data_IF_599817309774
#
_entry.id   IF_599817309774
#
_cell.length_a   1.000
_cell.length_b   1.000
_cell.length_c   1.000
_cell.angle_alpha   90.00
_cell.angle_beta   90.00
_cell.angle_gamma   90.00
#
_symmetry.space_group_name_H-M   'P 1'
#
loop_
_entity.id
_entity.type
_entity.pdbx_description
1 polymer ?
#
# COMPACT_ATOMS: atom_id res chain seq x y z
N UNK A 1 24.52 2.32 3.41
CA UNK A 1 24.10 4.03 3.97
C UNK A 1 22.62 3.42 3.90
N UNK A 2 22.10 3.54 5.05
CA UNK A 2 21.08 2.70 5.58
C UNK A 2 19.77 3.93 5.02
N UNK A 3 18.75 3.58 4.26
CA UNK A 3 17.64 4.25 3.50
C UNK A 3 17.23 5.17 5.02
N UNK A 4 17.33 5.58 6.13
CA UNK A 4 16.90 5.86 7.31
C UNK A 4 15.49 7.13 7.04
N UNK A 5 14.51 6.68 6.40
CA UNK A 5 13.66 8.17 6.67
C UNK A 5 13.39 8.54 8.16
N UNK A 6 13.19 10.50 8.10
CA UNK A 6 12.99 10.76 9.39
C UNK A 6 11.95 10.94 9.34
N UNK A 7 11.06 10.51 10.80
CA UNK A 7 10.10 11.23 11.28
C UNK A 7 9.46 12.33 10.95
N UNK A 8 7.83 12.15 10.11
CA UNK A 8 7.46 13.69 9.96
C UNK A 8 6.75 14.04 11.07
N UNK A 9 7.08 15.72 11.19
CA UNK A 9 5.90 16.12 13.12
C UNK A 9 4.81 15.90 12.79
N UNK A 10 4.03 15.25 13.88
CA UNK A 10 2.64 16.06 14.08
C UNK A 10 1.83 15.03 12.91
N UNK A 11 2.63 13.64 12.50
CA UNK A 11 1.93 12.64 11.50
C UNK A 11 1.90 11.14 12.01
N UNK A 12 0.95 10.68 12.90
CA UNK A 12 1.21 9.31 13.12
C UNK A 12 0.76 8.34 12.02
N UNK A 13 1.81 7.05 12.09
CA UNK A 13 1.60 5.97 10.89
C UNK A 13 0.54 5.20 12.16
N UNK A 14 0.17 4.08 10.91
CA UNK A 14 -0.78 2.73 11.48
C UNK A 14 0.43 1.64 11.47
N UNK A 15 0.89 2.14 9.85
CA UNK A 15 1.87 0.75 9.66
C UNK A 15 2.91 1.70 9.01
N UNK A 16 4.23 1.51 8.68
CA UNK A 16 5.04 2.17 7.94
C UNK A 16 5.52 0.92 6.70
N UNK A 17 5.75 0.65 4.98
CA UNK A 17 6.28 -0.62 4.55
C UNK A 17 6.85 0.05 3.66
N UNK A 18 8.18 -0.47 3.85
CA UNK A 18 9.52 0.28 3.12
C UNK A 18 9.43 -0.84 1.49
N UNK A 19 9.28 -0.53 0.42
CA UNK A 19 9.09 -1.12 -0.72
C UNK A 19 10.65 -0.95 -1.31
N UNK A 20 11.56 -2.01 -1.79
CA UNK A 20 12.79 -1.50 -2.40
C UNK A 20 12.72 -1.05 -3.79
N UNK A 21 13.68 -0.10 -4.00
CA UNK A 21 13.87 0.32 -5.84
C UNK A 21 13.19 -0.44 -6.87
N UNK A 22 13.98 -2.13 -6.75
CA UNK A 22 13.95 -2.83 -7.81
C UNK A 22 12.60 -4.10 -7.71
N UNK A 23 12.06 -3.77 -6.54
CA UNK A 23 10.48 -4.26 -6.63
C UNK A 23 9.37 -2.91 -6.72
N UNK A 24 9.86 -1.72 -6.55
CA UNK A 24 8.93 -0.57 -7.35
C UNK A 24 9.10 -0.23 -8.65
N UNK A 25 10.42 -0.66 -9.03
CA UNK A 25 10.69 -0.84 -10.68
C UNK A 25 9.47 -1.96 -11.46
N UNK A 26 9.75 -2.89 -10.62
CA UNK A 26 8.77 -4.15 -11.56
C UNK A 26 7.87 -3.60 -11.58
N UNK A 27 7.14 -3.46 -10.32
CA UNK A 27 5.41 -3.00 -10.10
C UNK A 27 5.54 -1.90 -11.41
N UNK A 28 6.22 -0.91 -11.70
CA UNK A 28 5.41 -0.09 -12.34
C UNK A 28 5.67 -0.41 -14.38
N UNK A 29 7.21 -1.43 -14.53
CA UNK A 29 7.34 -1.76 -15.28
C UNK A 29 6.20 -2.39 -16.32
N UNK A 30 5.82 -3.19 -15.45
CA UNK A 30 4.31 -4.41 -15.38
C UNK A 30 3.33 -3.64 -15.32
N UNK A 31 2.90 -2.75 -14.84
CA UNK A 31 1.62 -2.28 -14.70
C UNK A 31 1.76 -1.41 -16.32
N UNK A 32 0.45 -2.47 -16.67
CA UNK A 32 -0.62 -2.65 -18.06
C UNK A 32 -1.85 -2.10 -17.97
N UNK A 33 -2.15 -1.53 -16.77
CA UNK A 33 -3.69 -1.30 -16.50
C UNK A 33 -3.78 0.07 -16.50
N UNK A 34 -5.42 0.38 -17.18
CA UNK A 34 -6.07 1.99 -16.85
C UNK A 34 -6.59 2.20 -15.44
N UNK A 35 -6.54 1.28 -14.59
CA UNK A 35 -7.32 1.48 -12.96
C UNK A 35 -6.52 1.87 -12.64
N UNK A 36 -6.78 3.00 -12.14
CA UNK A 36 -5.69 3.80 -10.99
C UNK A 36 -5.92 3.39 -9.65
N UNK A 37 -6.65 2.19 -9.26
CA UNK A 37 -7.02 1.74 -7.83
C UNK A 37 -6.10 0.90 -7.76
N UNK A 38 -5.31 1.27 -6.66
CA UNK A 38 -4.18 0.58 -5.60
C UNK A 38 -4.93 0.23 -4.35
N UNK A 39 -4.85 -1.61 -4.24
CA UNK A 39 -5.01 -1.42 -3.01
C UNK A 39 -3.61 -2.47 -2.71
N UNK A 40 -3.76 -2.67 -1.49
CA UNK A 40 -2.37 -3.27 -0.35
C UNK A 40 -3.31 -4.12 0.74
N UNK A 41 -2.44 -5.39 1.18
CA UNK A 41 -2.48 -5.91 2.42
C UNK A 41 -1.03 -6.08 2.93
N UNK A 42 -1.23 -5.39 4.19
CA UNK A 42 0.45 -5.14 4.74
C UNK A 42 0.53 -6.55 6.00
N UNK A 43 1.37 -6.72 6.11
CA UNK A 43 1.16 -7.79 7.77
C UNK A 43 2.59 -7.75 8.19
N UNK A 44 2.88 -8.28 9.34
CA UNK A 44 4.63 -8.33 9.86
C UNK A 44 4.91 -9.53 9.25
N UNK A 45 4.41 -9.75 7.99
CA UNK A 45 5.43 -10.93 7.28
C UNK A 45 5.40 -11.10 5.92
N UNK A 46 4.26 -10.09 5.46
CA UNK A 46 3.76 -10.40 4.03
C UNK A 46 3.53 -8.86 3.63
N UNK A 47 3.64 -8.09 2.27
CA UNK A 47 3.58 -7.25 1.85
C UNK A 47 2.71 -7.81 0.45
N UNK A 48 1.73 -7.69 0.19
CA UNK A 48 1.09 -7.65 -1.30
C UNK A 48 0.00 -6.39 -1.63
N UNK A 49 0.62 -6.26 -2.84
CA UNK A 49 -0.03 -4.73 -3.64
C UNK A 49 -0.75 -5.23 -5.03
N UNK A 50 -1.83 -4.82 -5.48
CA UNK A 50 -2.92 -4.89 -6.04
C UNK A 50 -3.37 -3.88 -6.63
N UNK A 51 -3.12 -3.94 -8.67
CA UNK A 51 -2.99 -2.44 -9.07
C UNK A 51 -3.70 -3.17 -10.57
N UNK A 52 -5.43 -2.61 -10.20
CA UNK A 52 -5.87 -3.57 -11.77
C UNK A 52 -5.82 -4.99 -11.68
N UNK A 53 -5.03 -5.62 -12.30
CA UNK A 53 -5.03 -7.00 -13.13
C UNK A 53 -3.67 -7.30 -12.02
N UNK A 54 -2.58 -6.94 -12.08
CA UNK A 54 -1.58 -7.16 -11.70
C UNK A 54 -1.29 -7.26 -10.00
N UNK A 55 -0.90 -8.36 -9.62
CA UNK A 55 -0.64 -8.24 -8.16
C UNK A 55 0.81 -8.56 -7.84
N UNK A 56 1.69 -8.21 -7.21
CA UNK A 56 2.92 -8.32 -6.59
C UNK A 56 2.79 -8.83 -5.43
N UNK A 57 3.73 -9.78 -4.50
CA UNK A 57 3.49 -9.84 -3.28
C UNK A 57 5.46 -10.14 -3.07
N UNK A 58 5.79 -9.70 -1.92
CA UNK A 58 6.76 -9.65 -1.00
C UNK A 58 6.76 -10.24 0.17
N UNK A 59 7.40 -10.89 0.17
CA UNK A 59 8.04 -11.84 1.39
C UNK A 59 8.75 -11.10 2.46
N UNK A 60 8.97 -11.25 3.47
CA UNK A 60 9.98 -9.88 4.38
C UNK A 60 10.57 -8.82 3.88
N UNK A 61 9.59 -7.91 3.10
CA UNK A 61 9.51 -6.72 3.30
C UNK A 61 10.76 -5.62 4.04
N UNK A 62 11.66 -5.56 3.80
CA UNK A 62 12.82 -5.25 4.64
C UNK A 62 12.86 -4.12 5.37
N UNK A 63 11.65 -3.27 5.80
CA UNK A 63 11.15 -2.63 6.75
C UNK A 63 9.59 -2.22 7.15
N UNK A 64 8.88 -3.70 7.23
CA UNK A 64 7.83 -3.30 7.88
C UNK A 64 7.94 -3.00 9.03
N UNK A 65 7.02 -2.25 9.56
CA UNK A 65 7.07 -1.27 10.89
C UNK A 65 5.57 -0.63 11.66
N UNK A 66 5.74 -0.66 12.75
CA UNK A 66 4.48 -0.33 13.53
C UNK A 66 3.79 -1.07 13.39
N UNK A 67 3.48 -2.48 12.87
CA UNK A 67 2.55 -3.39 13.01
C UNK A 67 2.69 -4.85 14.13
N UNK A 68 1.46 -4.62 14.92
CA UNK A 68 1.14 -5.64 15.81
C UNK A 68 1.28 -7.14 15.31
N UNK A 69 1.79 -8.03 16.06
CA UNK A 69 1.83 -9.26 15.58
C UNK A 69 0.40 -9.89 15.01
N UNK A 70 0.99 -10.68 13.96
CA UNK A 70 -0.80 -11.19 13.60
C UNK A 70 -1.74 -10.18 13.10
N UNK A 71 -1.60 -9.14 12.39
CA UNK A 71 -2.72 -7.98 12.65
C UNK A 71 -2.55 -7.71 10.79
N UNK A 72 -3.23 -7.97 9.81
CA UNK A 72 -3.12 -7.31 8.52
C UNK A 72 -3.70 -6.10 8.47
N UNK A 73 -3.32 -5.18 7.52
CA UNK A 73 -3.82 -4.03 7.52
C UNK A 73 -4.15 -4.22 6.14
N UNK A 74 -5.17 -3.64 5.59
CA UNK A 74 -5.96 -3.67 3.70
C UNK A 74 -6.04 -1.99 3.99
N UNK A 75 -5.54 -1.46 2.79
CA UNK A 75 -5.49 -0.22 2.37
C UNK A 75 -5.88 -0.24 0.95
N UNK A 76 -6.53 1.04 0.64
CA UNK A 76 -6.84 1.01 -0.92
C UNK A 76 -6.75 2.79 -1.09
N UNK A 77 -6.24 3.06 -2.60
CA UNK A 77 -6.18 4.34 -2.67
C UNK A 77 -6.22 4.53 -4.14
N UNK A 78 -7.07 5.87 -4.56
CA UNK A 78 -6.92 5.96 -6.03
C UNK A 78 -5.14 6.85 -6.40
N UNK A 79 -4.51 6.39 -7.21
CA UNK A 79 -3.53 7.14 -7.36
C UNK A 79 -3.55 7.61 -8.68
N UNK A 80 -3.63 9.12 -8.50
CA UNK A 80 -3.81 9.59 -9.76
C UNK A 80 -2.65 10.24 -10.46
N UNK A 81 -1.42 10.40 -9.54
CA UNK A 81 -0.36 10.73 -10.25
C UNK A 81 0.41 10.04 -10.76
N UNK A 82 -0.09 8.86 -11.47
CA UNK A 82 0.98 7.44 -11.67
C UNK A 82 2.35 7.94 -12.37
N UNK A 83 2.09 8.81 -13.73
CA UNK A 83 3.21 9.50 -14.75
C UNK A 83 4.10 10.44 -13.63
N UNK A 84 3.52 10.76 -12.77
CA UNK A 84 4.35 11.78 -11.56
C UNK A 84 5.77 10.75 -11.12
N UNK A 85 4.35 9.45 -10.52
CA UNK A 85 4.92 8.69 -9.75
C UNK A 85 6.27 8.09 -10.03
N UNK A 86 6.15 7.33 -11.80
CA UNK A 86 7.16 6.78 -12.23
C UNK A 86 8.51 7.54 -12.63
N UNK A 87 8.30 8.95 -12.73
CA UNK A 87 9.50 9.74 -12.58
C UNK A 87 9.97 9.70 -11.36
N UNK A 88 9.68 9.91 -10.57
CA UNK A 88 9.93 9.93 -9.16
C UNK A 88 10.74 8.52 -8.73
N UNK A 89 10.63 7.57 -9.59
CA UNK A 89 10.73 6.13 -9.31
C UNK A 89 12.28 6.22 -9.89
N UNK A 90 12.48 6.53 -11.40
CA UNK A 90 13.66 6.82 -11.88
C UNK A 90 14.74 7.18 -11.30
N UNK A 91 14.44 8.10 -9.94
CA UNK A 91 15.80 8.80 -8.63
C UNK A 91 15.61 8.29 -7.79
N UNK A 92 14.82 7.59 -7.69
CA UNK A 92 14.58 7.35 -6.32
C UNK A 92 15.00 6.08 -5.68
N UNK A 93 15.69 6.07 -4.79
CA UNK A 93 16.46 4.67 -4.00
C UNK A 93 15.46 4.23 -3.49
N UNK A 94 14.37 4.45 -2.67
CA UNK A 94 13.59 3.11 -2.49
C UNK A 94 12.31 3.97 -2.37
N UNK A 95 11.50 3.37 -1.50
CA UNK A 95 9.68 3.89 -1.78
C UNK A 95 9.16 3.39 0.08
N UNK A 96 8.79 4.46 0.64
CA UNK A 96 8.26 3.82 1.85
C UNK A 96 7.38 4.92 1.87
N UNK A 97 6.02 3.55 2.13
CA UNK A 97 4.77 3.59 1.91
C UNK A 97 4.29 3.43 3.91
N UNK A 98 3.84 4.89 4.03
CA UNK A 98 2.69 5.02 5.26
C UNK A 98 1.42 4.84 5.37
N UNK A 99 0.75 3.89 6.00
CA UNK A 99 -0.74 4.21 6.22
C UNK A 99 -0.46 5.15 7.54
N UNK A 100 -1.44 6.43 7.59
CA UNK A 100 -1.48 7.38 8.12
C UNK A 100 -3.01 7.43 9.24
N UNK A 101 -3.08 7.36 10.44
CA UNK A 101 -3.65 7.36 11.36
C UNK A 101 -4.13 8.90 12.06
N UNK A 102 -3.36 9.94 11.76
CA UNK A 102 -3.83 11.17 12.27
C UNK A 102 -3.12 12.14 11.03
N UNK A 103 -3.16 12.53 10.34
CA UNK A 103 -5.05 12.81 10.10
C UNK A 103 -5.39 10.99 9.06
N UNK A 104 -6.62 10.98 9.82
CA UNK A 104 -6.70 9.22 9.51
C UNK A 104 -7.37 9.30 7.92
N UNK A 105 -7.64 7.84 7.62
CA UNK A 105 -8.45 7.57 6.33
C UNK A 105 -7.04 8.36 5.13
N UNK A 106 -5.46 8.30 5.35
CA UNK A 106 -4.48 8.77 4.33
C UNK A 106 -3.84 7.96 4.08
N UNK A 107 -2.96 7.81 3.26
CA UNK A 107 -1.71 7.01 2.74
C UNK A 107 -0.41 7.95 2.29
N UNK A 108 0.48 8.07 2.63
CA UNK A 108 2.05 8.40 2.19
C UNK A 108 2.71 7.61 1.10
N UNK A 109 3.17 8.07 0.41
CA UNK A 109 4.45 7.50 -0.52
C UNK A 109 5.62 8.36 -0.46
N UNK A 110 6.38 7.88 0.08
CA UNK A 110 7.41 8.75 0.18
C UNK A 110 9.10 8.27 -0.65
N UNK A 111 9.38 9.08 -1.63
CA UNK A 111 10.29 8.54 -2.32
C UNK A 111 11.26 9.40 -1.80
N UNK A 112 12.60 8.03 -1.63
CA UNK A 112 14.16 8.71 -0.93
C UNK A 112 14.80 9.17 -2.28
N UNK A 113 15.01 10.65 -2.75
CA UNK A 113 15.53 11.06 -3.04
C UNK A 113 17.09 11.52 -3.64
N UNK A 114 18.10 10.45 -2.45
CA UNK A 114 19.22 10.86 -2.03
C UNK A 114 19.88 11.68 -1.69
N UNK A 115 20.44 12.94 -2.57
CA UNK A 115 21.00 13.84 -2.10
C UNK A 115 19.51 15.29 -2.17
N UNK A 116 18.88 14.79 -2.94
CA UNK A 116 17.34 15.73 -3.15
C UNK A 116 16.32 15.73 -1.96
N UNK A 117 16.76 15.04 -1.10
CA UNK A 117 15.66 14.82 0.14
C UNK A 117 14.77 13.60 -0.66
N UNK A 118 13.47 14.33 0.44
CA UNK A 118 12.01 13.38 0.00
C UNK A 118 11.44 14.10 -0.87
N UNK A 119 10.66 12.92 -1.93
CA UNK A 119 9.45 13.73 -2.45
C UNK A 119 8.39 12.81 -2.02
N UNK A 120 7.19 13.46 -1.07
CA UNK A 120 6.23 12.78 -0.63
C UNK A 120 4.86 13.30 -1.32
N UNK A 121 3.87 12.28 -1.72
CA UNK A 121 2.55 12.05 -2.12
C UNK A 121 1.59 11.82 -0.98
N UNK A 122 0.41 12.04 -0.60
CA UNK A 122 -0.03 12.03 0.38
C UNK A 122 -1.85 12.13 -0.41
N UNK A 123 -2.49 11.05 -0.16
CA UNK A 123 -3.68 10.43 -0.80
C UNK A 123 -4.46 10.27 -0.05
N UNK A 124 -6.36 10.24 -0.06
CA UNK A 124 -6.90 9.64 0.83
C UNK A 124 -7.10 8.11 -0.06
N UNK A 125 -7.21 7.54 1.32
CA UNK A 125 -7.21 5.97 1.41
C UNK A 125 -8.62 5.43 2.76
N UNK A 126 -9.16 4.39 1.84
CA UNK A 126 -9.98 3.31 2.60
C UNK A 126 -8.48 2.53 3.76
N UNK A 127 -9.19 1.74 4.74
CA UNK A 127 -8.19 1.51 5.59
C UNK A 127 -8.89 0.41 6.18
N UNK A 128 -8.97 -0.86 6.52
CA UNK A 128 -8.92 -1.61 7.90
C UNK A 128 -8.14 -2.55 8.33
N UNK A 129 -8.33 -2.46 9.56
CA UNK A 129 -7.10 -3.76 9.96
C UNK A 129 -8.11 -5.40 11.05
N UNK A 130 -7.58 -6.20 10.79
CA UNK A 130 -7.90 -7.09 11.15
C UNK A 130 -6.92 -8.22 12.01
N UNK A 131 -7.36 -9.26 12.73
CA UNK A 131 -6.35 -10.16 13.25
C UNK A 131 -6.43 -11.06 12.27
N UNK A 132 -5.47 -12.10 12.20
CA UNK A 132 -4.95 -12.73 11.15
C UNK A 132 -4.43 -14.23 11.74
N UNK A 133 -5.00 -15.43 10.89
CA UNK A 133 -4.44 -16.64 11.50
C UNK A 133 -3.52 -17.09 10.56
N UNK A 134 -2.31 -18.25 10.23
CA UNK A 134 -1.29 -18.44 9.70
C UNK A 134 -2.05 -19.13 8.38
N UNK A 135 -3.00 -19.26 8.37
CA UNK A 135 -4.32 -19.91 7.20
C UNK A 135 -4.83 -18.88 6.72
N UNK A 136 -4.70 -17.81 6.95
CA UNK A 136 -5.40 -15.81 6.09
C UNK A 136 -4.08 -15.75 5.48
N UNK A 137 -2.85 -15.93 5.63
CA UNK A 137 -1.91 -15.51 4.40
C UNK A 137 -2.22 -15.98 2.87
N UNK A 138 -2.80 -16.88 2.98
CA UNK A 138 -2.65 -17.93 1.20
C UNK A 138 -4.17 -17.25 1.04
N UNK A 139 -5.18 -17.31 1.88
CA UNK A 139 -6.26 -16.64 1.06
C UNK A 139 -6.80 -15.51 0.48
N UNK A 140 -5.66 -14.87 1.54
CA UNK A 140 -5.99 -12.83 1.05
C UNK A 140 -5.21 -12.89 -0.45
N UNK A 141 -4.30 -13.78 -0.84
CA UNK A 141 -3.80 -13.18 -2.16
C UNK A 141 -5.03 -13.80 -3.56
N UNK A 142 -6.18 -14.73 -3.03
CA UNK A 142 -6.78 -15.00 -4.28
C UNK A 142 -7.99 -13.83 -3.95
N UNK A 143 -8.43 -13.42 -3.01
CA UNK A 143 -9.91 -12.62 -2.82
C UNK A 143 -10.16 -11.23 -3.26
N UNK A 144 -8.98 -10.33 -3.51
CA UNK A 144 -8.37 -9.10 -4.10
C UNK A 144 -9.08 -9.00 -5.70
N UNK A 145 -8.24 -9.24 -6.15
CA UNK A 145 -8.48 -9.30 -7.69
C UNK A 145 -9.88 -9.76 -7.99
N UNK A 146 -10.90 -10.17 -7.94
CA UNK A 146 -12.11 -10.38 -7.81
C UNK A 146 -13.01 -9.58 -7.75
N UNK A 147 -12.63 -8.24 -6.73
CA UNK A 147 -13.11 -6.99 -6.16
C UNK A 147 -12.97 -6.18 -7.08
N UNK A 148 -11.43 -6.08 -7.24
CA UNK A 148 -11.11 -4.85 -8.07
C UNK A 148 -11.70 -4.46 -9.61
N UNK A 149 -12.32 -5.79 -10.44
CA UNK A 149 -12.10 -6.11 -11.82
C UNK A 149 -13.46 -5.41 -11.94
N UNK A 150 -14.19 -5.43 -10.97
CA UNK A 150 -15.99 -5.72 -10.98
C UNK A 150 -16.64 -3.45 -11.05
N UNK A 151 -15.74 -3.29 -9.86
CA UNK A 151 -16.28 -1.83 -9.15
C UNK A 151 -15.44 -0.34 -9.44
N UNK A 152 -14.84 -0.69 -10.85
CA UNK A 152 -14.35 0.42 -11.02
C UNK A 152 -14.69 2.37 -10.64
N UNK A 153 -16.01 2.21 -10.39
CA UNK A 153 -16.80 3.18 -9.92
C UNK A 153 -17.46 3.85 -8.45
N UNK A 154 -17.16 2.60 -7.80
CA UNK A 154 -18.14 2.28 -6.57
C UNK A 154 -16.89 3.79 -5.67
N UNK A 155 -18.00 4.38 -4.95
CA UNK A 155 -17.65 5.59 -3.99
C UNK A 155 -16.96 4.68 -2.85
N UNK A 156 -16.34 5.26 -2.22
CA UNK A 156 -15.40 5.08 -0.76
C UNK A 156 -16.07 4.52 0.60
N UNK A 157 -16.93 4.90 0.53
CA UNK A 157 -18.20 4.66 1.96
C UNK A 157 -19.05 3.28 1.10
N UNK A 158 -19.39 2.98 0.19
CA UNK A 158 -20.05 1.74 -0.47
C UNK A 158 -18.79 0.10 -0.65
N UNK A 159 -17.59 0.77 -0.48
CA UNK A 159 -16.26 -0.21 -0.73
C UNK A 159 -16.61 -0.82 1.02
N UNK A 160 -16.45 0.36 2.17
CA UNK A 160 -16.38 0.36 3.01
C UNK A 160 -16.97 -0.55 4.00
N UNK A 161 -18.77 -0.33 2.87
CA UNK A 161 -19.86 -1.50 3.98
C UNK A 161 -19.46 -2.89 3.11
N UNK A 162 -19.02 -3.33 1.53
CA UNK A 162 -18.67 -4.50 1.39
C UNK A 162 -17.75 -5.49 2.08
N UNK A 163 -16.71 -4.66 2.10
CA UNK A 163 -15.27 -4.92 2.81
C UNK A 163 -16.26 -5.32 4.39
N UNK A 164 -17.31 -4.54 4.70
CA UNK A 164 -17.81 -5.01 6.47
C UNK A 164 -18.63 -5.67 6.23
N UNK A 165 -19.17 -6.16 5.43
CA UNK A 165 -20.12 -7.18 5.39
C UNK A 165 -19.51 -8.62 5.40
N UNK A 166 -18.51 -8.68 4.52
CA UNK A 166 -17.75 -9.73 3.95
C UNK A 166 -16.75 -10.13 5.49
N UNK A 167 -16.15 -9.56 6.42
CA UNK A 167 -15.50 -10.19 7.38
C UNK A 167 -16.63 -10.69 8.35
N UNK A 168 -17.76 -10.59 8.42
CA UNK A 168 -18.80 -10.88 9.23
C UNK A 168 -19.52 -12.54 9.13
N UNK A 169 -18.80 -12.63 7.74
CA UNK A 169 -19.41 -14.07 7.36
C UNK A 169 -18.72 -15.24 7.11
#
# INVERSE_FOLDING_TARGET
>A
MDGSFEKFPNITFACEAVILSDHFREMIEEYVSTTRIVSMNISDRLFIATIGESTWKYEEADGIRGMLPNTMHCAWFQMHHFESLKKALFIAKGLLLCLVTDPPKQIMLRFNLRELGDLVFISKAGYIDFDITPSDYDTFTSSLLALISDQCDIPSSELENIWSKRLQS
#
